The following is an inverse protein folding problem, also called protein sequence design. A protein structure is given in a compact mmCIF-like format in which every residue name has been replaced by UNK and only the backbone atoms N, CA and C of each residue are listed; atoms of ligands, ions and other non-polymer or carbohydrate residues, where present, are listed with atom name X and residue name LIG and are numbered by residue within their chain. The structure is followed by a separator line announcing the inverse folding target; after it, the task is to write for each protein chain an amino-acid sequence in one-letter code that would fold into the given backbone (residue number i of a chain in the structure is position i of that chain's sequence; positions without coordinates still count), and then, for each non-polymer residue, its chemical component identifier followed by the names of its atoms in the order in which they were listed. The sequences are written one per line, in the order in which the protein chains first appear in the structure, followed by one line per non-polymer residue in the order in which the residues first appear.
data_IF_749277569582
#
_entry.id   IF_749277569582
#
_cell.length_a   1.000
_cell.length_b   1.000
_cell.length_c   1.000
_cell.angle_alpha   90.00
_cell.angle_beta   90.00
_cell.angle_gamma   90.00
#
_symmetry.space_group_name_H-M   'P 1'
#
loop_
_entity.id
_entity.type
_entity.pdbx_description
1 polymer ?
#
# COMPACT_ATOMS: atom_id res chain seq x y z
N UNK A 1 -3.86 -7.48 14.55
CA UNK A 1 -4.70 -6.70 14.78
C UNK A 1 -4.39 -5.54 13.18
N UNK A 2 -5.35 -6.28 12.52
CA UNK A 2 -5.57 -5.65 11.16
C UNK A 2 -5.66 -3.89 10.93
N UNK A 3 -5.52 -2.86 9.92
CA UNK A 3 -5.02 -1.60 10.24
C UNK A 3 -7.06 -1.26 10.08
N UNK A 4 -7.01 0.09 10.74
CA UNK A 4 -8.36 0.58 11.07
C UNK A 4 -8.76 1.35 9.59
N UNK A 5 -9.82 1.36 9.52
CA UNK A 5 -10.40 2.00 8.52
C UNK A 5 -10.00 3.41 7.62
N UNK A 6 -10.01 4.49 8.92
CA UNK A 6 -9.45 5.80 8.81
C UNK A 6 -7.81 5.20 8.15
N UNK A 7 -7.34 4.38 8.90
CA UNK A 7 -5.33 4.53 8.64
C UNK A 7 -5.60 3.94 7.32
N UNK A 8 -6.40 3.61 6.47
CA UNK A 8 -6.61 3.37 5.28
C UNK A 8 -6.73 4.30 4.15
N UNK A 9 -7.93 4.66 4.68
CA UNK A 9 -8.06 6.07 4.10
C UNK A 9 -7.28 7.16 3.91
N UNK A 10 -6.27 6.77 4.35
CA UNK A 10 -5.19 7.79 4.86
C UNK A 10 -4.12 7.04 3.75
N UNK A 11 -4.08 5.94 3.68
CA UNK A 11 -2.99 5.58 2.69
C UNK A 11 -3.48 5.35 1.69
N UNK A 12 -4.83 5.52 1.26
CA UNK A 12 -5.28 5.75 -0.12
C UNK A 12 -5.04 6.85 -0.74
N UNK A 13 -5.05 7.61 0.36
CA UNK A 13 -5.24 8.76 -0.18
C UNK A 13 -3.17 9.29 -0.55
N UNK A 14 -2.50 8.62 -0.05
CA UNK A 14 -0.82 8.49 0.11
C UNK A 14 -0.27 7.68 -1.21
N UNK A 15 -1.44 6.63 -1.72
CA UNK A 15 -1.61 6.15 -3.03
C UNK A 15 -1.79 6.80 -4.23
N UNK A 16 -2.66 7.69 -3.89
CA UNK A 16 -2.58 8.38 -4.67
C UNK A 16 -2.02 9.56 -5.16
N UNK A 17 -1.55 10.37 -4.21
CA UNK A 17 -0.15 10.83 -4.18
C UNK A 17 1.29 10.60 -4.95
N UNK A 18 1.51 8.81 -4.58
CA UNK A 18 2.72 8.40 -5.54
C UNK A 18 2.26 7.78 -6.54
N UNK A 19 0.94 7.89 -7.05
CA UNK A 19 0.90 7.49 -8.05
C UNK A 19 0.97 8.42 -9.21
N UNK A 20 0.51 9.72 -8.22
CA UNK A 20 0.65 11.03 -9.16
C UNK A 20 2.14 11.13 -9.32
N UNK A 21 3.15 10.65 -8.86
CA UNK A 21 4.85 10.51 -8.68
C UNK A 21 5.27 11.52 -7.29
N UNK A 22 4.46 11.37 -6.31
CA UNK A 22 4.84 11.97 -5.44
C UNK A 22 5.30 10.52 -4.17
N UNK A 23 6.41 10.15 -5.35
CA UNK A 23 7.02 8.78 -4.12
C UNK A 23 7.40 9.78 -2.86
N UNK A 24 8.04 10.27 -2.42
CA UNK A 24 8.36 10.91 -1.38
C UNK A 24 7.48 10.80 -0.11
N UNK A 25 5.51 10.91 -0.32
CA UNK A 25 5.15 10.57 0.98
C UNK A 25 5.03 8.84 1.29
N UNK A 26 6.14 8.35 0.92
CA UNK A 26 6.01 6.78 1.71
C UNK A 26 7.53 7.54 2.21
N UNK A 27 7.96 8.62 2.87
CA UNK A 27 9.49 8.43 3.61
C UNK A 27 8.30 8.37 5.36
N UNK A 28 9.05 7.91 6.00
CA UNK A 28 7.92 7.50 7.36
C UNK A 28 7.30 6.90 7.50
N UNK A 29 6.75 6.13 6.46
CA UNK A 29 5.72 4.56 6.91
C UNK A 29 6.36 3.58 7.67
N UNK A 30 5.91 2.73 7.73
CA UNK A 30 6.17 1.36 8.28
C UNK A 30 6.19 0.31 7.21
N UNK A 31 6.71 -0.65 7.30
CA UNK A 31 7.01 -1.39 6.08
C UNK A 31 5.68 -1.98 5.41
N UNK A 32 4.59 -2.70 6.43
CA UNK A 32 3.49 -2.93 5.30
C UNK A 32 2.21 -1.59 5.39
N UNK A 33 2.62 -0.44 5.50
CA UNK A 33 2.03 1.42 5.36
C UNK A 33 2.84 1.58 3.57
N UNK A 34 3.70 1.05 3.38
CA UNK A 34 4.45 1.48 2.14
C UNK A 34 4.00 0.21 1.50
N UNK A 35 4.29 -1.20 1.95
CA UNK A 35 3.80 -2.55 1.43
C UNK A 35 2.07 -1.88 0.71
N UNK A 36 1.17 -1.16 1.28
CA UNK A 36 -0.45 -1.03 0.85
C UNK A 36 0.06 -0.36 0.33
N UNK A 37 0.43 0.88 0.00
CA UNK A 37 0.64 2.11 -0.77
C UNK A 37 1.46 2.03 -1.87
N UNK A 38 2.64 0.97 -2.40
CA UNK A 38 3.34 0.78 -3.30
C UNK A 38 1.93 -0.21 -4.15
N UNK A 39 1.63 -1.36 -3.67
CA UNK A 39 0.53 -2.23 -3.99
C UNK A 39 -0.35 -1.60 -4.48
N UNK A 40 -1.18 -0.65 -3.84
CA UNK A 40 -2.38 0.30 -4.18
C UNK A 40 -2.11 1.40 -5.24
N UNK A 41 -0.94 1.96 -5.38
CA UNK A 41 0.01 2.81 -6.45
C UNK A 41 0.37 1.79 -7.80
N UNK A 42 0.21 0.82 -7.99
CA UNK A 42 0.47 -0.49 -8.70
C UNK A 42 1.87 0.00 -9.25
N UNK A 43 3.01 0.16 -8.07
CA UNK A 43 3.94 0.53 -8.21
C UNK A 43 5.32 -0.42 -7.72
N UNK A 44 5.13 -1.79 -8.13
CA UNK A 44 6.17 -2.40 -7.51
C UNK A 44 7.59 -1.92 -7.25
N UNK A 45 7.82 -1.05 -8.03
CA UNK A 45 9.28 -0.44 -7.90
C UNK A 45 9.53 -0.14 -6.55
N UNK A 46 8.59 0.45 -6.00
CA UNK A 46 8.94 1.22 -4.66
C UNK A 46 8.09 0.28 -3.46
N UNK A 47 8.68 -1.30 -3.98
CA UNK A 47 8.42 -2.25 -2.69
C UNK A 47 9.83 -2.14 -2.03
N UNK A 48 9.86 -2.04 -0.39
CA UNK A 48 10.96 -2.53 -0.07
C UNK A 48 11.97 -3.86 -0.84
N UNK A 49 13.19 -3.59 -0.83
CA UNK A 49 14.32 -4.68 -1.03
C UNK A 49 13.74 -5.74 -0.58
N UNK A 50 13.74 -6.50 -1.47
CA UNK A 50 13.64 -8.16 -1.40
C UNK A 50 12.25 -8.59 -0.86
N UNK A 51 11.43 -7.65 -1.32
CA UNK A 51 9.81 -8.09 -1.53
C UNK A 51 9.75 -8.07 -2.53
N UNK A 52 9.04 -9.20 -3.22
CA UNK A 52 8.00 -9.23 -4.50
C UNK A 52 6.60 -9.00 -4.20
N UNK A 53 5.95 -8.80 -5.17
CA UNK A 53 4.37 -8.51 -5.08
C UNK A 53 3.67 -9.83 -4.21
N UNK A 54 3.75 -10.72 -4.85
CA UNK A 54 3.48 -11.77 -3.87
C UNK A 54 3.60 -12.01 -2.06
N UNK A 55 4.91 -11.76 -1.84
CA UNK A 55 5.44 -11.64 -0.47
C UNK A 55 4.80 -10.27 0.16
N UNK A 56 4.54 -9.12 -0.52
CA UNK A 56 3.70 -7.83 -0.10
C UNK A 56 2.27 -8.01 -0.09
N UNK A 57 1.72 -9.02 -0.26
CA UNK A 57 0.39 -9.77 -0.49
C UNK A 57 0.29 -10.25 0.81
N UNK A 58 1.41 -11.31 0.62
CA UNK A 58 1.41 -12.61 2.06
C UNK A 58 1.54 -12.08 3.34
N UNK A 59 2.33 -10.47 3.35
CA UNK A 59 2.52 -9.44 4.59
C UNK A 59 1.53 -8.98 5.12
N UNK A 60 0.57 -8.65 3.79
CA UNK A 60 -0.78 -7.76 4.48
C UNK A 60 -1.97 -8.85 5.17
N UNK A 61 -1.97 -9.67 4.62
CA UNK A 61 -2.77 -10.86 4.97
C UNK A 61 -4.15 -10.28 4.55
N UNK A 62 -5.23 -10.25 5.77
CA UNK A 62 -6.43 -9.92 5.92
C UNK A 62 -6.96 -8.13 5.05
N UNK A 63 -5.31 -7.15 5.43
CA UNK A 63 -5.34 -5.77 4.76
C UNK A 63 -5.31 -6.00 3.14
N UNK A 64 -4.72 -7.26 2.73
CA UNK A 64 -4.58 -7.53 1.12
C UNK A 64 -5.75 -7.21 1.23
N UNK A 65 -7.31 -8.29 1.02
CA UNK A 65 -8.66 -8.00 1.00
C UNK A 65 -9.06 -6.49 0.94
N UNK A 66 -8.90 -5.93 1.65
CA UNK A 66 -9.31 -4.50 1.98
C UNK A 66 -9.00 -4.14 0.95
N UNK A 67 -7.81 -4.21 0.98
CA UNK A 67 -6.86 -3.24 -0.46
C UNK A 67 -7.88 -3.37 -1.53
N UNK A 68 -8.06 -4.73 -1.81
CA UNK A 68 -8.15 -5.21 -3.17
C UNK A 68 -9.76 -4.61 -3.50
N UNK A 69 -10.99 -4.93 -2.43
CA UNK A 69 -12.23 -4.65 -2.43
C UNK A 69 -12.12 -2.90 -2.97
N UNK A 70 -11.27 -1.58 -2.13
CA UNK A 70 -11.39 -0.76 -2.62
C UNK A 70 -10.63 -0.09 -3.65
N UNK A 71 -9.65 -0.76 -4.42
CA UNK A 71 -8.48 -0.80 -5.67
C UNK A 71 -9.14 -1.33 -7.14
N UNK A 72 -10.18 -2.28 -6.34
CA UNK A 72 -10.25 -2.90 -7.56
C UNK A 72 -11.45 -1.88 -8.74
N UNK A 73 -11.99 -1.46 -8.04
CA UNK A 73 -13.19 -0.25 -8.56
C UNK A 73 -12.84 1.13 -8.54
N UNK A 74 -11.34 1.58 -8.61
CA UNK A 74 -11.08 2.96 -8.96
C UNK A 74 -9.97 3.03 -10.06
#
# INVERSE_FOLDING_TARGET
MGMIPSQLDYLDSLAEAVRAGQADALAGLSTGERIYCALAANRADLLPAGYTIVQAFARLDDDATALMNRWEHR
#
